data_IF_126398801026
#
_entry.id   IF_126398801026
#
_cell.length_a   1.000
_cell.length_b   1.000
_cell.length_c   1.000
_cell.angle_alpha   90.00
_cell.angle_beta   90.00
_cell.angle_gamma   90.00
#
_symmetry.space_group_name_H-M   'P 1'
#
loop_
_entity.id
_entity.type
_entity.pdbx_description
1 polymer ?
#
# COMPACT_ATOMS: atom_id res chain seq x y z
N UNK A 1 4.43 10.02 10.17
CA UNK A 1 3.20 8.94 10.56
C UNK A 1 2.62 8.89 9.12
N UNK A 2 2.77 7.32 9.27
CA UNK A 2 1.44 7.10 7.58
C UNK A 2 0.80 8.23 7.35
N UNK A 3 -0.44 8.77 8.51
CA UNK A 3 -1.61 9.08 8.34
C UNK A 3 -1.49 10.64 7.61
N UNK A 4 -0.38 11.16 8.36
CA UNK A 4 0.20 12.39 7.80
C UNK A 4 0.25 12.44 6.17
N UNK A 5 1.54 11.09 5.72
CA UNK A 5 1.62 11.22 3.90
C UNK A 5 0.37 11.07 3.65
N UNK A 6 -0.79 10.31 3.91
CA UNK A 6 -2.37 10.25 3.28
C UNK A 6 -2.53 11.61 3.18
N UNK A 7 -3.06 12.66 4.13
CA UNK A 7 -3.22 13.59 3.98
C UNK A 7 -2.81 14.68 3.16
N UNK A 8 -1.22 14.59 3.01
CA UNK A 8 -0.31 15.11 2.32
C UNK A 8 -0.27 14.49 1.05
N UNK A 9 -0.80 13.32 0.45
CA UNK A 9 -1.02 13.50 -1.07
C UNK A 9 -2.27 12.94 -1.40
N UNK A 10 -3.25 13.67 -0.95
CA UNK A 10 -4.91 13.23 -1.14
C UNK A 10 -5.16 14.04 -2.33
N UNK A 11 -5.32 15.21 -2.00
CA UNK A 11 -5.44 16.40 -3.96
C UNK A 11 -4.50 15.97 -4.91
N UNK A 12 -3.17 15.46 -4.28
CA UNK A 12 -2.23 15.25 -5.83
C UNK A 12 -2.15 13.96 -6.47
N UNK A 13 -3.24 12.95 -5.61
CA UNK A 13 -3.00 11.28 -6.05
C UNK A 13 -4.55 10.68 -6.41
N UNK A 14 -3.85 10.09 -7.58
CA UNK A 14 -5.26 9.03 -7.79
C UNK A 14 -5.60 7.59 -6.84
N UNK A 15 -4.39 7.62 -6.05
CA UNK A 15 -4.22 6.20 -5.13
C UNK A 15 -2.91 6.08 -4.77
N UNK A 16 -2.96 5.53 -3.91
CA UNK A 16 -1.77 4.92 -2.80
C UNK A 16 -0.92 3.81 -3.05
N UNK A 17 0.25 3.25 -3.05
CA UNK A 17 0.87 2.32 -2.69
C UNK A 17 0.79 2.66 -1.72
N UNK A 18 0.78 0.58 -0.56
CA UNK A 18 0.69 0.25 0.47
C UNK A 18 1.96 -0.45 0.74
N UNK A 19 2.71 -0.36 1.18
CA UNK A 19 4.04 -1.08 1.78
C UNK A 19 3.56 -2.08 3.24
N UNK A 20 3.67 -3.32 3.26
CA UNK A 20 3.91 -4.33 4.36
C UNK A 20 2.41 -4.78 4.37
N UNK A 21 1.34 -4.66 3.18
CA UNK A 21 -0.50 -5.38 4.01
C UNK A 21 0.26 -6.54 4.19
N UNK A 22 -0.17 -7.41 5.15
CA UNK A 22 -0.72 -8.71 5.62
C UNK A 22 -1.91 -8.98 5.93
N UNK A 23 -2.72 -8.15 6.04
CA UNK A 23 -4.18 -8.73 5.86
C UNK A 23 -4.82 -7.99 5.39
N UNK A 24 -6.17 -8.72 4.57
CA UNK A 24 -7.52 -7.97 4.17
C UNK A 24 -8.08 -6.17 5.00
N UNK A 25 -7.65 -6.75 6.49
CA UNK A 25 -8.57 -5.77 7.52
C UNK A 25 -7.78 -4.71 7.48
N UNK A 26 -6.66 -4.67 7.26
CA UNK A 26 -5.60 -3.28 6.97
C UNK A 26 -6.26 -2.54 5.66
N UNK A 27 -6.40 -3.10 4.93
CA UNK A 27 -7.53 -2.50 3.42
C UNK A 27 -8.39 -1.91 4.01
N UNK A 28 -9.57 -2.53 4.83
CA UNK A 28 -10.72 -1.79 5.08
C UNK A 28 -10.80 -0.15 6.00
N UNK A 29 -9.34 -0.94 6.99
CA UNK A 29 -9.02 0.13 7.97
C UNK A 29 -8.41 1.45 6.78
N UNK A 30 -7.59 1.42 5.92
CA UNK A 30 -7.47 2.63 4.82
C UNK A 30 -8.91 2.88 3.91
N UNK A 31 -9.49 2.16 3.73
CA UNK A 31 -10.80 2.59 2.65
C UNK A 31 -11.79 2.89 3.80
N UNK A 32 -12.04 3.30 4.74
CA UNK A 32 -12.61 3.94 6.01
C UNK A 32 -12.32 5.51 5.72
N UNK A 33 -10.94 5.23 6.21
CA UNK A 33 -10.14 6.51 6.14
C UNK A 33 -10.14 7.82 5.08
N UNK A 34 -10.26 6.83 4.16
CA UNK A 34 -9.69 7.53 2.61
C UNK A 34 -11.55 7.67 2.08
N UNK A 35 -12.61 7.14 2.70
CA UNK A 35 -13.96 7.23 2.68
C UNK A 35 -14.37 9.08 3.13
N UNK A 36 -13.94 8.73 4.39
CA UNK A 36 -14.31 9.96 5.36
C UNK A 36 -13.61 10.84 4.50
N UNK A 37 -11.78 11.11 4.45
CA UNK A 37 -11.39 12.27 3.53
C UNK A 37 -12.60 12.65 2.19
N UNK A 38 -12.69 11.72 1.29
CA UNK A 38 -13.30 11.96 0.32
C UNK A 38 -14.96 12.78 0.59
N UNK A 39 -15.45 12.32 2.11
CA UNK A 39 -17.20 12.89 2.22
C UNK A 39 -16.47 14.48 2.71
N UNK A 40 -15.61 14.42 2.87
CA UNK A 40 -14.87 15.83 3.97
C UNK A 40 -14.77 16.78 2.65
N UNK A 41 -13.82 16.36 1.83
CA UNK A 41 -13.30 17.29 0.93
C UNK A 41 -14.72 17.73 -0.12
N UNK A 42 -15.45 16.56 -0.53
CA UNK A 42 -16.89 16.87 -0.59
C UNK A 42 -17.96 17.79 -0.60
N UNK A 43 -17.88 18.10 0.82
CA UNK A 43 -18.64 19.26 1.69
C UNK A 43 -18.40 20.71 1.49
N UNK A 44 -16.59 20.66 1.21
CA UNK A 44 -15.54 22.28 1.32
C UNK A 44 -15.88 22.78 0.54
N UNK A 45 -15.75 22.03 -0.98
CA UNK A 45 -15.30 22.33 -2.54
C UNK A 45 -16.25 23.25 -2.89
N UNK A 46 -16.43 24.77 -3.00
CA UNK A 46 -16.84 25.35 -4.33
C UNK A 46 -16.25 25.54 -5.48
N UNK A 47 -15.50 24.39 -5.66
CA UNK A 47 -14.20 25.13 -7.04
C UNK A 47 -14.43 23.48 -7.42
N UNK A 48 -15.09 24.40 -8.76
CA UNK A 48 -15.91 23.59 -10.36
C UNK A 48 -14.56 23.04 -11.13
N UNK A 49 -13.58 21.54 -10.21
CA UNK A 49 -12.96 21.71 -11.31
C UNK A 49 -12.43 19.84 -10.88
N UNK A 50 -12.22 20.16 -9.55
CA UNK A 50 -12.08 18.05 -9.88
C UNK A 50 -13.34 17.43 -9.27
N UNK A 51 -13.12 16.81 -10.32
CA UNK A 51 -13.69 15.38 -9.81
C UNK A 51 -13.16 14.23 -9.39
N UNK A 52 -13.33 14.09 -7.78
CA UNK A 52 -12.36 13.39 -6.70
C UNK A 52 -13.37 12.06 -7.34
N UNK A 53 -12.42 11.29 -8.37
CA UNK A 53 -12.53 10.13 -8.09
C UNK A 53 -12.08 9.37 -6.98
N UNK A 54 -12.70 8.23 -6.66
CA UNK A 54 -12.07 7.48 -5.14
C UNK A 54 -11.11 7.14 -5.46
N UNK A 55 -10.38 6.83 -4.37
CA UNK A 55 -8.38 7.04 -4.22
C UNK A 55 -8.70 4.74 -4.47
N UNK A 56 -7.49 4.73 -5.31
CA UNK A 56 -7.17 3.27 -5.34
C UNK A 56 -5.82 2.91 -4.59
N UNK A 57 -6.16 1.72 -4.06
CA UNK A 57 -4.95 1.02 -3.29
C UNK A 57 -3.99 0.71 -4.44
N UNK A 58 -2.79 0.30 -4.35
CA UNK A 58 -1.64 -0.52 -5.05
C UNK A 58 -1.11 -1.02 -3.58
N UNK A 59 -1.44 -2.94 -2.81
CA UNK A 59 -0.66 -3.66 -2.23
C UNK A 59 0.93 -3.78 -2.43
N UNK A 60 1.71 -3.62 -1.77
CA UNK A 60 2.92 -4.30 -1.71
C UNK A 60 2.60 -5.87 -1.38
N UNK A 61 2.48 -7.48 -1.99
CA UNK A 61 1.60 -8.37 -1.38
C UNK A 61 3.32 -9.09 -0.83
N UNK A 62 4.46 -8.83 -1.39
CA UNK A 62 5.50 -9.73 -1.43
C UNK A 62 6.48 -9.04 0.13
N UNK A 63 6.47 -7.98 1.19
CA UNK A 63 7.35 -8.07 1.75
C UNK A 63 7.27 -8.39 3.24
N UNK A 64 6.41 -9.56 3.33
CA UNK A 64 6.51 -10.21 4.61
C UNK A 64 6.07 -11.71 4.22
N UNK A 65 6.56 -12.43 4.58
CA UNK A 65 6.04 -14.17 4.62
C UNK A 65 4.60 -14.02 4.30
N UNK A 66 3.68 -13.23 5.20
CA UNK A 66 2.35 -13.30 5.98
C UNK A 66 1.42 -12.99 4.54
N UNK A 67 2.04 -11.70 4.23
CA UNK A 67 1.40 -11.01 2.85
C UNK A 67 1.16 -11.71 1.82
N UNK A 68 2.69 -13.07 1.54
CA UNK A 68 2.67 -13.92 0.55
C UNK A 68 1.57 -14.81 0.35
N UNK A 69 1.06 -15.51 1.87
CA UNK A 69 0.67 -16.35 2.26
C UNK A 69 -1.29 -15.61 2.09
N UNK A 70 -1.19 -14.81 2.25
CA UNK A 70 -2.38 -13.92 2.35
C UNK A 70 -2.70 -12.75 1.22
N UNK A 71 -2.25 -13.05 -0.15
CA UNK A 71 -1.91 -12.72 -1.25
C UNK A 71 -3.37 -12.69 -1.82
N UNK A 72 -4.10 -13.62 -2.25
CA UNK A 72 -5.47 -14.06 -2.47
C UNK A 72 -6.66 -13.02 -1.84
N UNK A 73 -6.83 -13.04 -0.26
CA UNK A 73 -7.07 -12.06 0.55
C UNK A 73 -7.14 -10.83 0.03
N UNK A 74 -5.88 -10.12 0.51
CA UNK A 74 -4.95 -8.87 -0.11
C UNK A 74 -5.78 -8.61 -1.30
N UNK A 75 -5.80 -9.44 -2.46
CA UNK A 75 -6.01 -9.11 -4.04
C UNK A 75 -7.60 -8.35 -3.90
N UNK A 76 -8.55 -9.40 -3.14
CA UNK A 76 -10.12 -8.79 -2.51
C UNK A 76 -10.18 -8.20 -1.48
N UNK A 77 -9.23 -7.25 -1.61
CA UNK A 77 -9.38 -6.01 -0.31
C UNK A 77 -9.94 -4.92 -1.40
N UNK A 78 -10.45 -3.84 -0.47
CA UNK A 78 -11.47 -2.54 -0.76
C UNK A 78 -10.04 -1.73 -1.77
N UNK A 79 -10.89 -1.52 -2.36
CA UNK A 79 -10.07 -0.13 -3.52
C UNK A 79 -8.90 -0.93 -3.90
N UNK A 80 -8.32 -2.11 -4.14
CA UNK A 80 -7.53 -2.59 -4.62
C UNK A 80 -7.78 -2.84 -6.34
N UNK A 81 -6.87 -2.39 -7.01
CA UNK A 81 -6.86 -2.23 -8.18
C UNK A 81 -5.85 -3.03 -8.98
N UNK A 82 -4.16 -2.87 -8.11
CA UNK A 82 -3.09 -3.57 -8.61
C UNK A 82 -2.10 -4.39 -7.30
N UNK A 83 -1.73 -5.19 -7.43
CA UNK A 83 -1.00 -5.81 -6.54
C UNK A 83 0.59 -5.86 -7.45
N UNK A 84 1.56 -4.80 -6.60
CA UNK A 84 2.80 -5.05 -6.45
C UNK A 84 3.66 -5.45 -6.31
N UNK A 85 4.78 -6.42 -6.91
CA UNK A 85 5.86 -7.03 -6.55
C UNK A 85 7.07 -6.32 -5.82
N UNK A 86 7.13 -6.37 -4.53
CA UNK A 86 8.68 -6.19 -3.66
C UNK A 86 9.61 -7.24 -3.28
N UNK A 87 10.71 -7.55 -4.70
CA UNK A 87 11.43 -8.77 -4.95
C UNK A 87 12.46 -8.37 -3.70
N UNK A 88 12.80 -6.87 -3.16
CA UNK A 88 13.99 -6.59 -1.97
C UNK A 88 13.45 -7.33 -0.94
N UNK A 89 12.60 -6.95 -0.69
CA UNK A 89 12.22 -7.24 1.41
C UNK A 89 12.02 -8.69 1.51
N UNK A 90 11.43 -9.36 0.32
CA UNK A 90 10.95 -11.41 0.71
C UNK A 90 11.95 -11.49 1.42
N UNK A 91 13.02 -11.42 0.43
CA UNK A 91 14.42 -12.44 0.29
C UNK A 91 15.17 -12.20 2.05
N UNK A 92 15.17 -10.57 2.47
CA UNK A 92 15.55 -10.10 3.93
C UNK A 92 14.66 -10.60 4.77
N UNK A 93 13.41 -10.86 4.81
CA UNK A 93 12.24 -11.22 5.59
C UNK A 93 12.08 -12.85 5.56
N UNK A 94 12.30 -13.78 4.70
CA UNK A 94 12.57 -15.01 4.77
C UNK A 94 13.98 -15.89 5.06
N UNK A 95 14.84 -14.61 5.78
CA UNK A 95 16.27 -15.05 6.40
C UNK A 95 16.86 -16.05 5.63
N UNK A 96 17.34 -15.20 4.54
CA UNK A 96 18.33 -15.39 3.22
C UNK A 96 20.23 -15.87 4.34
N UNK A 97 20.09 -16.83 4.88
CA UNK A 97 21.28 -17.49 5.22
C UNK A 97 21.83 -17.56 3.98
N UNK A 98 23.00 -16.92 3.49
CA UNK A 98 24.02 -16.71 2.55
C UNK A 98 23.75 -16.21 1.12
N UNK A 99 25.16 -15.13 0.66
CA UNK A 99 25.97 -15.47 0.76
C UNK A 99 27.32 -14.01 0.51
N UNK A 100 27.65 -13.69 1.67
CA UNK A 100 29.23 -12.73 1.00
C UNK A 100 30.21 -13.76 1.99
N UNK A 101 30.65 -14.87 1.19
CA UNK A 101 32.09 -15.42 1.33
C UNK A 101 33.06 -14.61 0.51
N UNK A 102 33.31 -13.69 1.75
CA UNK A 102 34.38 -12.29 1.43
C UNK A 102 35.59 -13.14 2.02
N UNK A 103 35.76 -14.12 0.78
CA UNK A 103 37.25 -14.44 0.73
C UNK A 103 37.98 -14.60 -0.71
N UNK A 104 38.19 -13.25 -0.91
CA UNK A 104 39.36 -12.40 -1.73
C UNK A 104 40.64 -13.21 -1.04
N UNK A 105 41.03 -14.06 -2.18
CA UNK A 105 42.52 -14.56 -2.40
C UNK A 105 42.45 -15.05 -3.87
N UNK A 106 43.42 -13.88 -4.18
CA UNK A 106 43.98 -14.37 -5.35
C UNK A 106 44.79 -12.71 -5.76
#
# INVERSE_FOLDING_TARGET
DWREDLVAGFDGSDGFVVPKVETQDELKLLDEILSDMEHCNNHGSNNNGSSHHPKVLLPIATETPLAVLNIASIAQGPRVCAITWGCEDLSAALGSYNTRDANNSG
#
